data_IF_738979977280
#
_entry.id   IF_738979977280
#
_cell.length_a   1.000
_cell.length_b   1.000
_cell.length_c   1.000
_cell.angle_alpha   90.00
_cell.angle_beta   90.00
_cell.angle_gamma   90.00
#
_symmetry.space_group_name_H-M   'P 1'
#
loop_
_entity.id
_entity.type
_entity.pdbx_description
1 polymer ?
#
# COMPACT_ATOMS: atom_id res chain seq x y z
N UNK A 1 -13.86 -32.00 -12.97
CA UNK A 1 -12.82 -31.04 -13.30
C UNK A 1 -11.82 -31.14 -12.33
N UNK A 2 -10.88 -31.91 -11.62
CA UNK A 2 -10.43 -31.77 -10.98
C UNK A 2 -9.05 -30.98 -10.33
N UNK A 3 -8.99 -30.04 -9.74
CA UNK A 3 -8.05 -29.28 -9.00
C UNK A 3 -6.88 -29.69 -9.35
N UNK A 4 -5.96 -29.57 -9.93
CA UNK A 4 -4.34 -30.01 -9.49
C UNK A 4 -3.98 -29.64 -8.35
N UNK A 5 -4.00 -29.51 -7.02
CA UNK A 5 -3.02 -29.65 -6.24
C UNK A 5 -1.79 -30.03 -6.57
N UNK A 6 -1.14 -28.70 -7.32
CA UNK A 6 0.50 -28.88 -6.85
C UNK A 6 1.11 -28.75 -5.58
N UNK A 7 1.49 -29.94 -5.72
CA UNK A 7 2.44 -29.65 -4.19
C UNK A 7 3.35 -28.83 -3.75
N UNK A 8 3.36 -28.15 -2.55
CA UNK A 8 3.90 -27.66 -2.46
C UNK A 8 5.50 -27.79 -2.71
N UNK A 9 6.28 -26.40 -3.38
CA UNK A 9 7.57 -26.45 -3.61
C UNK A 9 8.19 -26.10 -2.04
N UNK A 10 9.40 -27.21 -1.60
CA UNK A 10 10.20 -27.39 -0.68
C UNK A 10 10.76 -25.33 -0.26
N UNK A 11 10.86 -24.91 -1.28
CA UNK A 11 10.79 -23.87 -1.16
C UNK A 11 10.08 -22.53 -0.60
N UNK A 12 8.70 -23.08 -0.63
CA UNK A 12 7.74 -22.36 -0.40
C UNK A 12 7.73 -22.18 0.96
N UNK A 13 8.52 -20.75 1.57
CA UNK A 13 7.65 -20.30 2.92
C UNK A 13 6.40 -20.39 3.34
N UNK A 14 5.90 -21.17 3.98
CA UNK A 14 4.33 -20.88 4.79
C UNK A 14 4.31 -19.50 5.77
N UNK A 15 3.51 -18.79 5.40
CA UNK A 15 3.47 -17.80 5.91
C UNK A 15 1.75 -17.70 6.71
N UNK A 16 1.64 -17.58 8.00
CA UNK A 16 0.57 -17.75 8.80
C UNK A 16 0.04 -16.74 8.81
N UNK A 17 -1.37 -16.60 8.13
CA UNK A 17 -2.32 -15.38 7.89
C UNK A 17 -3.40 -15.86 8.47
N UNK A 18 -4.18 -14.62 9.77
CA UNK A 18 -5.63 -14.68 9.83
C UNK A 18 -6.45 -14.63 8.35
N UNK A 19 -7.67 -15.76 8.19
CA UNK A 19 -8.07 -16.16 6.96
C UNK A 19 -9.27 -14.67 6.55
N UNK A 20 -9.54 -14.13 7.81
CA UNK A 20 -10.33 -12.59 7.76
C UNK A 20 -9.52 -11.43 7.45
N UNK A 21 -8.07 -11.60 6.76
CA UNK A 21 -7.12 -10.87 6.61
C UNK A 21 -7.16 -11.25 5.14
N UNK A 22 -7.55 -11.86 4.45
CA UNK A 22 -6.53 -12.39 3.05
C UNK A 22 -7.85 -11.46 1.76
N UNK A 23 -9.03 -11.30 2.40
CA UNK A 23 -10.19 -11.04 1.27
C UNK A 23 -9.48 -9.46 1.00
N UNK A 24 -8.38 -8.66 1.66
CA UNK A 24 -7.88 -7.51 1.38
C UNK A 24 -9.08 -6.07 1.44
N UNK A 25 -10.31 -6.53 1.23
CA UNK A 25 -11.37 -5.56 1.11
C UNK A 25 -12.05 -5.65 -0.35
N UNK A 26 -12.96 -5.00 -0.43
CA UNK A 26 -13.77 -5.69 -1.78
C UNK A 26 -13.31 -4.81 -3.15
N UNK A 27 -12.43 -3.79 -2.71
CA UNK A 27 -11.85 -2.90 -3.59
C UNK A 27 -10.98 -3.68 -4.29
N UNK A 28 -10.48 -3.72 -6.02
CA UNK A 28 -9.76 -4.23 -6.98
C UNK A 28 -8.18 -3.33 -7.31
N UNK A 29 -7.36 -3.39 -6.69
CA UNK A 29 -6.49 -2.37 -6.48
C UNK A 29 -5.70 -1.62 -8.18
N UNK A 30 -6.20 -3.18 -9.14
CA UNK A 30 -5.97 -2.92 -10.71
C UNK A 30 -6.63 -1.71 -11.35
N UNK A 31 -7.98 -1.22 -10.48
CA UNK A 31 -9.02 -0.38 -10.84
C UNK A 31 -8.21 1.45 -10.51
N UNK A 32 -6.49 1.47 -11.37
CA UNK A 32 -5.88 2.17 -10.60
C UNK A 32 -6.35 3.88 -10.38
N UNK A 33 -6.83 4.17 -11.38
CA UNK A 33 -7.13 6.09 -11.82
C UNK A 33 -8.44 6.16 -10.33
N UNK A 34 -8.95 5.01 -9.95
CA UNK A 34 -9.94 5.15 -8.76
C UNK A 34 -8.88 5.89 -7.29
N UNK A 35 -8.04 5.10 -6.80
CA UNK A 35 -6.93 5.43 -5.85
C UNK A 35 -6.00 5.89 -6.33
N UNK A 36 -6.11 7.01 -6.79
CA UNK A 36 -5.03 8.08 -7.15
C UNK A 36 -5.15 9.54 -6.00
N UNK A 37 -4.23 9.64 -5.21
CA UNK A 37 -4.29 11.08 -4.14
C UNK A 37 -4.42 12.29 -4.73
N UNK A 38 -5.00 13.39 -4.63
CA UNK A 38 -5.00 14.82 -4.95
C UNK A 38 -3.62 14.97 -4.96
N UNK A 39 -3.50 16.29 -6.33
CA UNK A 39 -2.24 16.61 -5.88
C UNK A 39 -1.71 17.56 -4.76
N UNK A 40 -0.60 17.58 -4.28
CA UNK A 40 -0.36 18.25 -2.96
C UNK A 40 -0.08 19.76 -3.34
N UNK A 41 0.11 20.23 -4.46
CA UNK A 41 0.71 21.52 -5.09
C UNK A 41 -0.73 22.16 -5.30
N UNK A 42 -1.74 21.55 -6.06
CA UNK A 42 -2.95 22.40 -7.11
C UNK A 42 -4.13 21.50 -5.95
N UNK A 43 -4.22 20.34 -5.71
CA UNK A 43 -5.34 20.07 -4.89
C UNK A 43 -6.44 19.23 -5.99
N UNK A 44 -6.06 19.76 -7.68
CA UNK A 44 -7.14 19.15 -8.20
C UNK A 44 -6.33 17.06 -8.40
N UNK A 45 -7.96 16.73 -8.76
CA UNK A 45 -7.20 15.10 -9.40
C UNK A 45 -6.20 14.82 -10.27
N UNK A 46 -5.39 13.89 -10.10
CA UNK A 46 -4.55 14.18 -11.02
C UNK A 46 -5.18 13.16 -12.57
N UNK A 47 -4.37 12.47 -13.57
CA UNK A 47 -4.97 11.59 -14.85
C UNK A 47 -3.85 10.78 -14.41
N UNK A 48 -3.87 9.67 -15.04
CA UNK A 48 -3.31 8.34 -15.36
C UNK A 48 -3.15 8.07 -16.81
N UNK A 49 -1.89 8.07 -17.19
CA UNK A 49 -2.16 7.78 -18.97
C UNK A 49 -0.77 6.67 -18.56
N UNK A 50 -1.02 6.28 -20.06
CA UNK A 50 0.04 5.62 -20.98
C UNK A 50 1.16 6.94 -21.51
N UNK A 51 1.64 6.45 -21.38
CA UNK A 51 3.65 7.10 -21.93
C UNK A 51 4.83 6.83 -22.31
N UNK A 52 4.97 6.29 -23.51
CA UNK A 52 6.55 5.86 -23.68
C UNK A 52 5.86 4.12 -23.54
N UNK A 53 5.07 3.74 -23.34
CA UNK A 53 5.00 2.00 -22.80
C UNK A 53 5.26 2.12 -21.80
N UNK A 54 5.21 2.86 -20.20
CA UNK A 54 5.00 3.21 -18.99
C UNK A 54 3.98 4.02 -19.34
N UNK A 55 3.35 3.38 -17.55
CA UNK A 55 2.25 4.48 -16.83
C UNK A 55 2.59 5.38 -16.02
N UNK A 56 2.10 6.73 -15.69
CA UNK A 56 2.78 7.79 -15.66
C UNK A 56 1.21 8.61 -14.68
N UNK A 57 1.14 8.90 -13.59
CA UNK A 57 0.89 9.70 -13.22
C UNK A 57 1.05 11.49 -13.47
N UNK A 58 0.06 12.40 -13.84
CA UNK A 58 0.45 14.04 -14.40
C UNK A 58 -1.12 14.49 -13.85
N UNK A 59 -0.48 15.87 -13.06
CA UNK A 59 -1.58 16.36 -12.57
C UNK A 59 -1.45 17.95 -13.74
N UNK A 60 -2.29 18.16 -13.70
CA UNK A 60 -2.74 19.48 -15.10
C UNK A 60 -2.01 20.77 -14.26
N UNK A 61 -1.49 20.61 -13.44
CA UNK A 61 -0.82 21.92 -12.52
C UNK A 61 1.09 21.49 -13.11
N UNK A 62 1.19 20.41 -14.12
CA UNK A 62 2.69 20.16 -14.35
C UNK A 62 3.32 19.50 -13.90
N UNK A 63 2.85 18.66 -12.07
CA UNK A 63 3.20 17.89 -11.62
C UNK A 63 3.01 16.37 -12.13
N UNK A 64 4.09 15.48 -11.98
CA UNK A 64 4.55 14.10 -13.10
C UNK A 64 5.29 13.51 -12.08
N UNK A 65 4.64 12.44 -11.85
CA UNK A 65 4.62 11.12 -10.82
C UNK A 65 6.13 10.26 -11.58
N UNK A 66 6.62 9.20 -11.01
CA UNK A 66 7.29 8.40 -11.47
C UNK A 66 6.91 7.11 -12.60
N UNK A 67 7.10 7.22 -13.41
CA UNK A 67 6.62 6.24 -14.58
C UNK A 67 6.88 4.55 -13.64
N UNK A 68 5.77 3.88 -14.36
CA UNK A 68 5.92 2.37 -14.18
C UNK A 68 5.30 1.63 -14.96
N UNK A 69 6.00 0.21 -14.62
CA UNK A 69 5.45 -0.71 -16.08
C UNK A 69 3.75 -1.15 -15.71
N UNK A 70 3.09 -0.80 -14.46
CA UNK A 70 1.77 -1.41 -14.35
C UNK A 70 0.82 -0.04 -13.76
N UNK A 71 0.19 -0.19 -14.55
CA UNK A 71 -0.94 1.54 -13.81
C UNK A 71 -0.87 1.14 -12.15
N UNK A 72 -1.02 0.21 -11.75
CA UNK A 72 -1.44 0.67 -10.01
C UNK A 72 -0.35 0.79 -9.71
N UNK A 73 0.95 0.30 -10.19
CA UNK A 73 2.47 0.96 -9.44
C UNK A 73 2.93 2.62 -9.65
N UNK A 74 2.31 2.84 -10.95
CA UNK A 74 2.00 4.43 -10.79
C UNK A 74 1.36 5.22 -9.96
N UNK A 75 0.18 4.29 -9.55
CA UNK A 75 -0.57 5.14 -8.88
C UNK A 75 -0.31 5.03 -7.57
N UNK A 76 0.45 4.02 -7.13
CA UNK A 76 0.74 4.11 -5.99
C UNK A 76 2.63 5.01 -5.31
N UNK A 77 3.18 4.75 -6.79
CA UNK A 77 4.48 5.58 -6.57
C UNK A 77 3.69 6.71 -6.36
N UNK A 78 2.41 7.48 -7.40
CA UNK A 78 2.02 8.73 -6.91
C UNK A 78 1.60 9.08 -5.69
N UNK A 79 0.92 8.21 -4.76
CA UNK A 79 0.47 8.02 -3.66
C UNK A 79 1.45 8.50 -2.91
N UNK A 80 2.51 7.78 -3.01
CA UNK A 80 3.51 7.47 -1.88
C UNK A 80 4.43 9.22 -2.15
N UNK A 81 4.49 9.62 -3.34
CA UNK A 81 5.18 11.01 -3.25
C UNK A 81 4.78 12.23 -2.58
N UNK A 82 5.79 13.00 -2.27
CA UNK A 82 5.40 14.52 -2.06
C UNK A 82 4.38 15.31 -2.93
N UNK A 83 4.50 14.90 -3.89
CA UNK A 83 3.20 15.60 -4.82
C UNK A 83 2.00 15.10 -4.62
N UNK A 84 1.83 13.50 -3.67
CA UNK A 84 0.32 13.64 -3.51
C UNK A 84 -0.27 13.96 -1.92
N UNK A 85 -1.27 14.66 -1.73
CA UNK A 85 -1.96 14.61 -0.60
C UNK A 85 -2.21 13.42 0.07
N UNK A 86 -1.72 12.86 1.24
CA UNK A 86 -1.78 11.60 1.91
C UNK A 86 -2.79 11.94 2.73
N UNK A 87 -3.54 10.54 2.87
CA UNK A 87 -4.64 10.62 3.76
C UNK A 87 -4.64 10.11 4.63
N UNK A 88 -5.38 9.96 6.13
CA UNK A 88 -4.78 9.17 7.13
C UNK A 88 -4.97 8.09 7.20
N UNK A 89 -4.06 6.81 7.75
CA UNK A 89 -3.72 5.49 6.90
C UNK A 89 -5.44 4.55 7.32
N UNK A 90 -6.35 5.20 7.79
CA UNK A 90 -8.02 4.66 8.16
C UNK A 90 -8.84 4.70 7.00
N UNK A 91 -8.45 5.86 6.47
CA UNK A 91 -9.22 5.77 5.24
C UNK A 91 -9.15 5.68 3.83
N UNK A 92 -7.74 4.58 4.07
CA UNK A 92 -7.37 3.87 3.18
C UNK A 92 -8.09 2.49 2.37
N UNK A 93 -8.36 2.54 1.16
CA UNK A 93 -9.78 1.29 0.73
C UNK A 93 -9.16 -0.16 1.01
N UNK A 94 -8.19 -0.18 1.09
CA UNK A 94 -7.54 -1.79 1.34
C UNK A 94 -7.32 -2.02 2.90
N UNK A 95 -7.38 -3.19 2.93
CA UNK A 95 -6.62 -4.18 3.92
C UNK A 95 -7.71 -3.75 5.62
N UNK A 96 -8.56 -3.12 5.60
CA UNK A 96 -9.41 -2.76 6.30
C UNK A 96 -8.69 -2.70 7.91
N UNK A 97 -8.40 -1.21 7.46
CA UNK A 97 -8.06 -0.81 8.70
C UNK A 97 -8.17 0.50 9.30
N UNK A 98 -9.57 0.64 8.87
CA UNK A 98 -10.72 1.54 9.95
C UNK A 98 -11.07 0.96 11.49
N UNK A 99 -11.05 2.28 12.00
CA UNK A 99 -11.06 1.27 13.50
C UNK A 99 -9.91 0.68 14.68
N UNK A 100 -8.85 0.44 13.64
CA UNK A 100 -7.66 0.12 14.46
C UNK A 100 -6.64 1.05 14.76
N UNK A 101 -6.03 0.72 16.29
CA UNK A 101 -4.74 1.89 16.64
C UNK A 101 -3.62 1.35 15.80
N UNK A 102 -2.79 2.43 15.68
CA UNK A 102 -1.09 2.23 15.21
C UNK A 102 -0.99 0.95 15.04
N UNK A 103 -0.63 0.28 16.56
CA UNK A 103 -0.31 -0.55 16.99
C UNK A 103 -0.59 -1.89 16.01
N UNK A 104 -2.30 -1.98 16.29
CA UNK A 104 -2.72 -2.87 15.90
C UNK A 104 -2.69 -3.19 14.22
N UNK A 105 -2.86 -2.00 13.46
CA UNK A 105 -2.94 -1.63 12.13
C UNK A 105 -1.31 -1.94 11.75
N UNK A 106 0.03 -1.48 12.29
CA UNK A 106 1.07 -1.98 12.43
C UNK A 106 1.69 -3.48 11.92
N UNK A 107 1.13 -4.12 13.23
CA UNK A 107 1.20 -5.78 13.45
C UNK A 107 0.29 -5.65 12.69
N UNK A 108 -0.91 -5.84 11.61
CA UNK A 108 -1.46 -6.58 10.41
C UNK A 108 -0.91 -6.30 9.51
N UNK A 109 -0.46 -4.76 8.98
CA UNK A 109 0.11 -4.99 7.91
C UNK A 109 1.57 -5.60 7.52
N UNK A 110 2.49 -5.64 8.70
CA UNK A 110 3.22 -6.74 8.53
C UNK A 110 3.16 -7.85 8.08
N UNK A 111 2.38 -8.39 8.95
CA UNK A 111 1.67 -9.91 8.28
C UNK A 111 1.03 -9.88 7.05
N UNK A 112 0.76 -8.87 6.59
CA UNK A 112 0.34 -9.17 5.40
C UNK A 112 1.17 -8.69 4.15
N UNK A 113 2.18 -8.04 4.61
CA UNK A 113 2.94 -7.65 3.40
C UNK A 113 4.19 -9.19 3.38
N UNK A 114 3.97 -9.45 4.57
CA UNK A 114 4.99 -10.96 4.70
C UNK A 114 4.60 -12.12 3.90
N UNK A 115 2.65 -12.30 3.82
CA UNK A 115 2.30 -12.84 2.92
C UNK A 115 2.18 -12.19 1.53
N UNK A 116 2.12 -11.56 1.15
CA UNK A 116 2.59 -10.69 -0.28
C UNK A 116 3.73 -10.88 -0.85
N UNK A 117 4.54 -10.67 -0.35
CA UNK A 117 5.66 -11.06 -1.02
C UNK A 117 6.27 -12.43 -1.06
N UNK A 118 5.51 -13.59 -0.04
CA UNK A 118 5.75 -14.97 -0.51
C UNK A 118 4.88 -15.45 -1.95
N UNK A 119 3.64 -14.87 -1.80
CA UNK A 119 2.54 -15.14 -2.86
C UNK A 119 3.44 -14.16 -4.45
N UNK A 120 4.28 -13.16 -4.11
CA UNK A 120 4.77 -12.74 -5.50
C UNK A 120 6.26 -13.96 -5.85
N UNK A 121 6.81 -14.00 -4.47
CA UNK A 121 7.71 -14.75 -5.01
C UNK A 121 7.46 -16.25 -5.43
N UNK A 122 6.39 -16.86 -5.17
CA UNK A 122 5.23 -18.08 -5.84
C UNK A 122 5.02 -18.05 -7.02
N UNK A 123 4.26 -16.93 -7.45
CA UNK A 123 4.16 -16.35 -8.85
C UNK A 123 5.77 -16.36 -9.82
N UNK A 124 6.55 -15.52 -9.16
CA UNK A 124 8.28 -15.79 -10.04
C UNK A 124 8.78 -16.52 -10.31
N UNK A 125 8.44 -17.73 -9.34
CA UNK A 125 9.07 -18.98 -9.78
C UNK A 125 8.64 -19.42 -10.79
N UNK A 126 7.15 -19.60 -10.68
CA UNK A 126 6.03 -20.38 -11.61
C UNK A 126 6.17 -19.63 -12.76
N UNK A 127 6.79 -18.49 -13.21
CA UNK A 127 7.11 -17.57 -14.35
C UNK A 127 8.24 -18.62 -14.83
N UNK A 128 9.51 -18.45 -13.92
CA UNK A 128 10.47 -19.16 -14.42
C UNK A 128 10.05 -20.69 -15.19
N UNK A 129 9.66 -21.09 -14.58
CA UNK A 129 8.99 -22.72 -14.42
C UNK A 129 8.25 -22.41 -15.68
N UNK A 130 7.97 -21.31 -16.60
CA UNK A 130 7.01 -21.29 -17.94
C UNK A 130 5.70 -21.95 -17.81
N UNK A 131 5.17 -21.64 -16.11
CA UNK A 131 4.16 -22.69 -15.61
C UNK A 131 2.59 -21.80 -16.81
N UNK A 132 1.83 -22.45 -16.96
CA UNK A 132 0.65 -21.70 -17.22
C UNK A 132 -0.17 -20.80 -15.66
N UNK A 133 -0.26 -20.07 -15.51
CA UNK A 133 -0.56 -19.26 -14.03
C UNK A 133 -0.98 -17.37 -14.62
N UNK A 134 -2.19 -17.36 -13.72
CA UNK A 134 -2.63 -16.43 -14.00
C UNK A 134 -2.17 -14.71 -14.15
N UNK A 135 -1.92 -14.18 -14.95
CA UNK A 135 -0.87 -12.95 -15.14
C UNK A 135 -1.78 -12.31 -13.98
N UNK A 136 -3.10 -11.76 -14.23
CA UNK A 136 -4.12 -11.27 -13.42
C UNK A 136 -3.66 -10.94 -12.13
N UNK A 137 -3.36 -12.64 -11.38
CA UNK A 137 -3.37 -12.51 -10.15
C UNK A 137 -2.22 -12.17 -9.84
N UNK A 138 -0.89 -12.37 -10.44
CA UNK A 138 0.22 -11.55 -10.12
C UNK A 138 0.62 -10.31 -10.11
N UNK A 139 0.02 -9.88 -10.92
CA UNK A 139 -0.32 -8.07 -11.45
C UNK A 139 -1.06 -8.12 -9.69
N UNK A 140 -2.25 -8.26 -9.35
CA UNK A 140 -2.85 -7.91 -7.60
C UNK A 140 -2.05 -8.06 -6.69
N UNK A 141 -1.35 -9.16 -6.73
CA UNK A 141 -0.15 -9.25 -5.54
C UNK A 141 0.34 -7.94 -5.71
N UNK A 142 1.46 -7.67 -6.49
CA UNK A 142 2.39 -6.26 -6.80
C UNK A 142 1.57 -5.28 -6.38
N UNK A 143 0.29 -5.65 -6.62
CA UNK A 143 -0.48 -4.28 -6.37
C UNK A 143 -0.89 -3.93 -5.06
N UNK A 144 -1.20 -4.81 -4.91
CA UNK A 144 -1.46 -5.20 -3.30
C UNK A 144 -0.17 -4.93 -2.34
N UNK A 145 1.01 -5.50 -2.30
CA UNK A 145 2.31 -5.36 -2.14
C UNK A 145 2.63 -3.95 -1.97
N UNK A 146 2.52 -3.18 -2.79
CA UNK A 146 2.75 -2.28 -3.41
C UNK A 146 1.95 -0.69 -2.17
N UNK A 147 0.70 -1.26 -2.14
CA UNK A 147 -0.46 -0.63 -1.40
C UNK A 147 -0.07 -1.32 -0.04
N UNK A 148 0.24 -2.06 0.83
CA UNK A 148 0.89 -2.92 2.12
C UNK A 148 2.06 -1.72 2.19
N UNK A 149 2.87 -1.77 1.67
CA UNK A 149 4.06 -0.60 1.77
C UNK A 149 3.57 0.89 1.90
N UNK A 150 3.16 1.71 1.32
CA UNK A 150 2.32 3.03 1.36
C UNK A 150 1.61 2.84 2.64
N UNK A 151 0.56 1.65 2.95
CA UNK A 151 -0.20 2.08 4.20
C UNK A 151 0.39 1.93 5.61
N UNK A 152 1.86 0.90 5.45
CA UNK A 152 2.92 0.98 6.82
C UNK A 152 3.70 2.12 6.69
N UNK A 153 3.55 2.97 5.39
CA UNK A 153 4.13 4.54 5.61
C UNK A 153 3.02 5.42 6.25
N UNK A 154 2.05 5.27 5.72
CA UNK A 154 0.89 6.45 6.73
C UNK A 154 0.89 6.15 8.12
N UNK A 155 1.01 4.89 8.25
CA UNK A 155 0.88 4.71 9.97
C UNK A 155 2.08 5.14 10.22
N UNK A 156 3.56 5.26 9.84
CA UNK A 156 4.97 5.40 10.77
C UNK A 156 4.49 7.00 10.78
N UNK A 157 3.94 7.69 9.62
CA UNK A 157 3.10 9.27 9.67
C UNK A 157 2.57 9.37 11.25
N UNK A 158 1.27 8.42 11.24
CA UNK A 158 0.33 8.79 12.51
C UNK A 158 1.29 8.66 13.56
N UNK A 159 2.28 7.42 13.73
CA UNK A 159 2.81 7.10 15.26
C UNK A 159 3.54 8.28 15.49
N UNK A 160 4.58 8.79 14.35
CA UNK A 160 4.94 9.93 14.63
C UNK A 160 4.33 11.38 14.76
N UNK A 161 3.02 11.80 14.55
CA UNK A 161 2.48 12.69 14.61
C UNK A 161 2.00 12.41 16.59
N UNK A 162 1.48 11.07 16.94
CA UNK A 162 1.24 10.77 18.21
C UNK A 162 2.57 10.95 19.47
N UNK A 163 3.40 10.96 18.90
CA UNK A 163 4.72 10.82 19.43
C UNK A 163 4.91 12.74 19.75
N UNK A 164 4.83 13.55 18.73
CA UNK A 164 5.21 14.86 18.65
C UNK A 164 4.07 15.78 19.44
N UNK A 165 2.77 15.23 19.57
CA UNK A 165 1.77 15.77 20.35
C UNK A 165 1.95 15.67 21.59
N UNK A 166 2.39 14.34 22.24
CA UNK A 166 2.55 13.90 23.46
C UNK A 166 3.99 15.01 24.24
N UNK A 167 4.97 14.80 23.26
CA UNK A 167 6.05 15.93 23.30
C UNK A 167 5.60 17.66 23.88
N UNK A 168 4.57 17.96 22.77
CA UNK A 168 4.22 19.44 23.23
C UNK A 168 3.35 19.43 24.27
N UNK A 169 2.50 18.46 24.31
CA UNK A 169 1.78 18.01 25.70
C UNK A 169 2.81 18.19 27.26
N UNK A 170 3.61 17.44 27.25
CA UNK A 170 4.38 17.68 28.17
C UNK A 170 5.37 18.60 28.39
N UNK A 171 5.91 19.36 27.44
CA UNK A 171 6.62 20.48 27.32
C UNK A 171 5.37 21.94 27.70
N UNK A 172 4.54 21.78 27.30
CA UNK A 172 2.89 23.21 27.89
C UNK A 172 2.98 22.78 29.56
N UNK A 173 2.75 21.61 29.82
CA UNK A 173 2.47 21.20 31.41
C UNK A 173 3.75 21.42 32.36
N UNK A 174 5.13 21.46 31.50
CA UNK A 174 6.61 21.73 32.43
C UNK A 174 6.43 23.43 32.61
N UNK A 175 6.43 23.81 31.46
CA UNK A 175 6.29 25.23 31.46
C UNK A 175 5.27 26.02 32.45
N UNK A 176 3.66 25.24 32.73
CA UNK A 176 2.76 25.67 33.14
C UNK A 176 3.33 26.16 34.83
N UNK A 177 4.20 25.17 35.38
CA UNK A 177 4.60 24.58 36.80
C UNK A 177 5.59 25.54 36.67
N UNK A 178 6.22 26.39 36.01
CA UNK A 178 7.39 26.69 36.26
C UNK A 178 6.76 28.30 36.82
N UNK A 179 5.30 28.59 35.89
CA UNK A 179 5.44 30.02 36.48
C UNK A 179 4.13 30.01 37.89
N UNK A 180 4.30 29.06 38.27
CA UNK A 180 3.14 28.76 39.51
C UNK A 180 4.12 28.47 40.72
#
# INVERSE_FOLDING_TARGET
MHARTHPADPADRHVEIPSQWLDFGPDDPLEAERWINPCAACGAQPSLGLIDLRWQVRCACGQCGTQAQLAAIAAVNWNKSPLSRHPHYRDLPFFGLRGLTVPQARAKLITVREYLEEQKRRCERRIRARENFGHRYHQRIRAYLAWAIYAQGLVKEAENQLIARAQQAADVAVAGRVVN
#
